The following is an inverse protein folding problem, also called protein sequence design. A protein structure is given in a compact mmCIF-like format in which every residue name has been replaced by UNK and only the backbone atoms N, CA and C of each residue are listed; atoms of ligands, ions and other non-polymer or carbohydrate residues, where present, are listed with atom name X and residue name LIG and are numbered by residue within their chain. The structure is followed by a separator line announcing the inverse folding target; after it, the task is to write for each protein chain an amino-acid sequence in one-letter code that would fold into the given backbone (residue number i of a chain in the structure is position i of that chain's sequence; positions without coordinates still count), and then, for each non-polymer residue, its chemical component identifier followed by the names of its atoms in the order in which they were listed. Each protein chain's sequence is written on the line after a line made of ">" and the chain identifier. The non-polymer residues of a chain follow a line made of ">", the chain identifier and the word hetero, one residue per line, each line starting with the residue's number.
data_IF_592258701290
#
_entry.id   IF_592258701290
#
_cell.length_a   1.000
_cell.length_b   1.000
_cell.length_c   1.000
_cell.angle_alpha   90.00
_cell.angle_beta   90.00
_cell.angle_gamma   90.00
#
_symmetry.space_group_name_H-M   'P 1'
#
loop_
_entity.id
_entity.type
_entity.pdbx_description
1 polymer ?
#
# COMPACT_ATOMS: atom_id res chain seq x y z
N UNK A 1 -9.27 -1.25 44.40
CA UNK A 1 -9.84 -0.73 42.92
C UNK A 1 -8.48 0.11 43.12
N UNK A 2 -7.54 0.53 43.39
CA UNK A 2 -6.27 1.13 43.12
C UNK A 2 -5.89 0.30 41.90
N UNK A 3 -5.17 -0.77 42.45
CA UNK A 3 -4.62 -1.83 41.92
C UNK A 3 -4.97 -1.75 40.17
N UNK A 4 -6.84 -2.27 39.87
CA UNK A 4 -7.15 -2.19 38.48
C UNK A 4 -7.11 -0.56 37.80
N UNK A 5 -7.17 0.37 38.44
CA UNK A 5 -6.62 1.85 38.31
C UNK A 5 -5.07 1.90 37.78
N UNK A 6 -4.38 1.28 38.21
CA UNK A 6 -2.40 1.32 37.62
C UNK A 6 -2.25 0.62 36.21
N UNK A 7 -3.28 -0.81 36.40
CA UNK A 7 -3.24 -1.56 35.30
C UNK A 7 -3.53 -1.17 34.10
N UNK A 8 -5.06 -0.58 34.27
CA UNK A 8 -5.65 0.26 33.25
C UNK A 8 -4.86 1.31 32.80
N UNK A 9 -3.99 2.34 33.61
CA UNK A 9 -3.56 3.51 33.33
C UNK A 9 -1.94 3.16 32.55
N UNK A 10 -1.34 1.86 32.76
CA UNK A 10 -0.15 1.13 32.31
C UNK A 10 -0.77 0.24 30.80
N UNK A 11 -1.76 0.06 30.72
CA UNK A 11 -2.39 -0.45 29.68
C UNK A 11 -2.81 0.83 28.14
N UNK A 12 -3.12 1.62 28.69
CA UNK A 12 -3.50 2.47 27.76
C UNK A 12 -2.45 3.07 27.28
N UNK A 13 -1.06 3.57 28.09
CA UNK A 13 0.27 3.95 27.47
C UNK A 13 0.84 3.08 26.87
N UNK A 14 0.97 1.43 27.15
CA UNK A 14 1.43 0.55 25.86
C UNK A 14 1.08 0.62 24.72
N UNK A 15 -0.45 0.85 24.54
CA UNK A 15 -1.46 0.60 23.81
C UNK A 15 -1.26 1.97 22.66
N UNK A 16 -1.02 3.39 23.46
CA UNK A 16 -0.51 4.94 22.87
C UNK A 16 0.91 4.48 22.24
N UNK A 17 1.98 3.80 22.68
CA UNK A 17 2.96 3.79 22.30
C UNK A 17 3.25 2.79 21.19
N UNK A 18 2.30 1.68 20.83
CA UNK A 18 2.41 0.72 20.15
C UNK A 18 1.66 1.43 18.80
N UNK A 19 0.64 2.19 19.08
CA UNK A 19 -0.21 2.63 17.79
C UNK A 19 0.88 3.50 17.37
N UNK A 20 1.73 4.58 18.41
CA UNK A 20 2.56 5.26 17.28
C UNK A 20 3.98 4.91 17.02
N UNK A 21 4.10 3.12 17.40
CA UNK A 21 5.32 2.88 16.63
C UNK A 21 4.88 2.25 15.28
N UNK A 22 3.43 1.91 15.79
CA UNK A 22 2.97 1.32 14.04
C UNK A 22 2.04 2.20 12.62
N UNK A 23 2.08 3.88 13.62
CA UNK A 23 1.69 5.13 12.73
C UNK A 23 3.20 5.54 12.08
N UNK A 24 4.29 5.38 12.66
CA UNK A 24 5.70 6.09 12.37
C UNK A 24 5.89 5.19 11.36
N UNK A 25 6.05 3.85 11.51
CA UNK A 25 6.35 2.51 10.38
C UNK A 25 5.77 2.86 9.27
N UNK A 26 4.32 3.17 9.19
CA UNK A 26 3.77 3.52 8.39
C UNK A 26 3.69 4.71 7.23
N UNK A 27 3.98 5.71 8.00
CA UNK A 27 4.52 7.08 7.15
C UNK A 27 6.35 6.56 6.60
N UNK A 28 7.10 5.78 7.42
CA UNK A 28 8.39 5.56 6.77
C UNK A 28 8.12 4.86 5.57
N UNK A 29 7.14 3.56 5.48
CA UNK A 29 6.96 2.87 4.38
C UNK A 29 6.84 4.05 3.08
N UNK A 30 5.45 4.85 3.26
CA UNK A 30 4.67 5.71 2.77
C UNK A 30 6.15 6.70 2.03
N UNK A 31 7.17 7.11 2.55
CA UNK A 31 8.40 7.92 2.08
C UNK A 31 8.98 7.31 1.44
N UNK A 32 9.30 6.20 1.99
CA UNK A 32 10.49 5.57 1.27
C UNK A 32 9.38 4.56 -0.53
N UNK A 33 8.43 4.56 -0.17
CA UNK A 33 7.54 4.28 -1.49
C UNK A 33 7.87 5.19 -2.67
N UNK A 34 7.53 6.41 -1.88
CA UNK A 34 7.63 7.43 -2.68
C UNK A 34 9.40 7.67 -3.20
N UNK A 35 10.17 8.04 -2.83
CA UNK A 35 11.63 7.76 -2.89
C UNK A 35 12.14 7.20 -4.30
N UNK A 36 11.44 5.88 -3.89
CA UNK A 36 11.55 5.03 -4.88
C UNK A 36 11.30 5.35 -6.09
N UNK A 37 9.94 5.45 -6.08
CA UNK A 37 8.84 6.34 -7.20
C UNK A 37 9.33 6.93 -7.90
N UNK A 38 10.08 8.07 -7.61
CA UNK A 38 11.01 9.47 -8.03
C UNK A 38 12.12 9.01 -8.49
N UNK A 39 12.29 8.29 -7.73
CA UNK A 39 14.66 8.02 -8.06
C UNK A 39 13.68 6.92 -9.98
N UNK A 40 12.68 6.18 -10.02
CA UNK A 40 12.56 5.66 -11.06
C UNK A 40 12.39 6.94 -12.23
N UNK A 41 11.26 7.60 -11.96
CA UNK A 41 10.66 8.59 -12.96
C UNK A 41 12.15 9.27 -13.26
N UNK A 42 12.86 9.52 -12.35
CA UNK A 42 13.51 10.66 -12.46
C UNK A 42 15.18 9.94 -13.51
N UNK A 43 15.37 8.92 -13.22
CA UNK A 43 16.25 8.23 -14.12
C UNK A 43 15.58 7.66 -15.94
N UNK A 44 14.42 7.62 -15.48
CA UNK A 44 13.43 7.57 -16.81
C UNK A 44 13.68 8.74 -17.62
N UNK A 45 13.44 9.75 -17.21
CA UNK A 45 13.11 11.29 -18.05
C UNK A 45 14.72 11.18 -18.53
N UNK A 46 16.00 10.50 -17.57
CA UNK A 46 17.05 11.10 -17.67
C UNK A 46 17.59 10.19 -19.44
N UNK A 47 17.07 8.81 -19.65
CA UNK A 47 17.33 8.25 -20.93
C UNK A 47 16.63 8.63 -21.87
N UNK A 48 16.16 9.69 -22.13
CA UNK A 48 15.17 10.09 -23.42
C UNK A 48 16.33 9.98 -25.00
N UNK A 49 16.01 9.31 -25.29
CA UNK A 49 16.18 8.85 -26.96
C UNK A 49 15.72 7.25 -26.83
N UNK A 50 14.32 6.94 -28.00
CA UNK A 50 13.87 6.12 -28.55
C UNK A 50 13.26 5.04 -27.37
N UNK A 51 11.77 5.86 -27.43
CA UNK A 51 10.83 4.65 -27.56
C UNK A 51 10.40 3.36 -27.22
N UNK A 52 9.74 2.91 -26.32
CA UNK A 52 8.04 3.70 -26.08
C UNK A 52 7.60 3.14 -24.65
N UNK A 53 6.72 4.05 -23.89
CA UNK A 53 5.94 3.70 -22.59
C UNK A 53 6.37 3.34 -21.55
N UNK A 54 7.55 3.34 -21.42
CA UNK A 54 8.01 3.22 -19.62
C UNK A 54 6.37 3.70 -18.55
N UNK A 55 5.54 2.65 -18.73
CA UNK A 55 3.97 3.00 -18.20
C UNK A 55 4.53 3.41 -17.29
N UNK A 56 3.59 4.69 -17.10
CA UNK A 56 3.24 5.65 -15.68
C UNK A 56 2.55 4.23 -14.57
N UNK A 57 2.04 3.36 -15.01
CA UNK A 57 1.41 2.29 -14.41
C UNK A 57 2.29 1.52 -13.60
N UNK A 58 3.54 1.26 -14.16
CA UNK A 58 4.46 0.78 -13.02
C UNK A 58 4.88 1.09 -12.03
N UNK A 59 5.28 2.46 -12.18
CA UNK A 59 5.31 3.08 -11.19
C UNK A 59 4.27 3.42 -10.15
N UNK A 60 3.25 3.27 -10.57
CA UNK A 60 1.30 3.34 -10.02
C UNK A 60 1.80 2.21 -9.51
N UNK A 61 1.78 0.90 -9.47
CA UNK A 61 1.92 -0.40 -8.85
C UNK A 61 2.92 -0.84 -8.02
N UNK A 62 4.19 0.13 -7.97
CA UNK A 62 5.15 -0.43 -7.09
C UNK A 62 4.93 0.89 -5.58
N UNK A 63 4.74 2.06 -6.17
CA UNK A 63 4.16 2.73 -5.35
C UNK A 63 2.92 2.27 -4.13
N UNK A 64 1.90 1.97 -5.19
CA UNK A 64 0.37 0.99 -4.61
C UNK A 64 0.72 0.08 -3.85
N UNK A 65 1.49 -0.84 -3.85
CA UNK A 65 1.98 -1.92 -3.37
C UNK A 65 3.25 -0.99 -1.68
N UNK A 66 3.47 -0.03 -1.96
CA UNK A 66 4.09 0.69 -0.53
C UNK A 66 3.06 0.72 0.16
N UNK A 67 2.16 1.16 0.13
CA UNK A 67 1.02 1.94 0.10
C UNK A 67 -0.11 0.97 0.81
N UNK A 68 -0.21 0.07 -0.04
CA UNK A 68 -0.96 -1.29 0.50
C UNK A 68 -0.20 -1.60 1.89
N UNK A 69 0.88 -1.35 2.31
CA UNK A 69 1.65 -2.40 3.41
C UNK A 69 1.53 -1.07 4.25
N UNK A 70 1.63 0.06 4.19
CA UNK A 70 1.72 1.52 5.03
C UNK A 70 0.45 0.96 5.85
N UNK A 71 -0.63 1.36 5.06
CA UNK A 71 -2.09 1.03 5.56
C UNK A 71 -2.72 -0.04 6.50
N UNK A 72 -1.61 -1.44 5.89
CA UNK A 72 -1.43 -2.67 7.18
C UNK A 72 -1.30 -2.39 8.44
N UNK A 73 -0.25 -1.28 8.52
CA UNK A 73 0.03 -1.12 9.49
C UNK A 73 -0.86 0.18 10.51
N UNK A 74 -1.00 1.11 9.55
CA UNK A 74 -1.94 1.92 10.51
C UNK A 74 -3.65 1.32 10.79
N UNK A 75 -3.95 0.04 10.04
CA UNK A 75 -5.29 -0.68 10.44
C UNK A 75 -4.69 -0.93 11.83
N UNK A 76 -3.36 -1.97 11.81
CA UNK A 76 -3.04 -2.61 13.67
C UNK A 76 -2.89 -1.59 14.42
N UNK A 77 -2.40 -0.59 13.88
CA UNK A 77 -2.59 0.80 15.17
C UNK A 77 -4.05 1.12 15.62
N UNK A 78 -4.88 1.50 15.04
CA UNK A 78 -6.38 1.55 15.22
C UNK A 78 -6.84 0.45 15.68
N UNK A 79 -6.91 -0.56 15.18
CA UNK A 79 -7.39 -2.31 15.94
C UNK A 79 -6.56 -2.22 17.52
N UNK A 80 -5.49 -1.44 18.07
CA UNK A 80 -5.10 -2.08 18.92
C UNK A 80 -4.83 -0.88 20.26
N UNK A 81 -5.65 1.00 19.27
CA UNK A 81 -6.21 1.32 20.21
C UNK A 81 -7.88 1.00 20.61
N UNK A 82 -8.64 0.91 19.85
CA UNK A 82 -9.85 0.63 19.47
C UNK A 82 -10.02 -0.69 20.94
N UNK A 83 -9.12 -1.59 21.12
CA UNK A 83 -9.35 -2.60 22.04
C UNK A 83 -9.44 -1.69 23.44
N UNK A 84 -8.75 -0.65 23.69
CA UNK A 84 -8.52 0.17 24.84
C UNK A 84 -9.65 1.19 25.67
N UNK A 85 -9.79 1.54 24.32
CA UNK A 85 -11.17 2.84 24.20
C UNK A 85 -12.67 2.05 23.19
N UNK A 86 -12.78 1.25 23.07
CA UNK A 86 -13.86 1.20 22.05
C UNK A 86 -15.59 1.74 21.61
N UNK A 87 -14.84 2.86 21.19
CA UNK A 87 -16.32 3.77 20.86
C UNK A 87 -16.49 3.97 19.42
N UNK A 88 -17.75 4.27 19.40
CA UNK A 88 -18.79 3.61 18.15
C UNK A 88 -17.78 4.65 16.99
N UNK A 89 -17.47 6.10 17.37
CA UNK A 89 -17.31 6.87 16.71
C UNK A 89 -15.88 6.26 16.20
N UNK A 90 -14.58 6.07 16.71
CA UNK A 90 -13.17 5.36 16.66
C UNK A 90 -13.91 4.34 15.80
N UNK A 91 -14.95 3.43 15.58
CA UNK A 91 -15.05 2.23 14.94
C UNK A 91 -15.54 2.20 13.65
N UNK A 92 -16.62 3.65 13.56
CA UNK A 92 -17.12 3.74 12.33
C UNK A 92 -15.71 4.51 11.80
N UNK A 93 -15.09 5.23 12.44
CA UNK A 93 -13.62 5.94 11.73
C UNK A 93 -12.85 4.54 10.60
N UNK A 94 -12.83 3.47 11.08
CA UNK A 94 -11.74 2.27 11.22
C UNK A 94 -12.72 1.95 9.86
N UNK A 95 -13.82 1.21 9.78
CA UNK A 95 -14.90 1.16 9.11
C UNK A 95 -14.98 1.99 7.64
N UNK A 96 -14.68 2.93 7.58
CA UNK A 96 -14.57 3.48 6.24
C UNK A 96 -12.97 3.98 6.07
N UNK A 97 -12.06 3.99 6.72
CA UNK A 97 -10.66 3.45 6.26
C UNK A 97 -10.39 2.30 5.56
N UNK A 98 -11.02 1.10 5.72
CA UNK A 98 -10.87 0.04 5.37
C UNK A 98 -11.87 -0.01 4.15
N UNK A 99 -13.17 0.29 4.05
CA UNK A 99 -13.62 0.52 2.64
C UNK A 99 -12.89 1.89 1.60
N UNK A 100 -12.19 2.92 2.20
CA UNK A 100 -11.41 3.18 1.22
C UNK A 100 -10.41 2.38 0.45
N UNK A 101 -9.45 1.94 1.44
CA UNK A 101 -8.57 0.89 1.43
C UNK A 101 -8.86 -0.29 0.53
N UNK A 102 -10.21 -1.07 0.46
CA UNK A 102 -10.35 -2.20 -0.24
C UNK A 102 -10.95 -1.29 -1.68
N UNK A 103 -11.25 -0.12 -1.88
CA UNK A 103 -11.88 0.38 -3.02
C UNK A 103 -10.45 0.46 -3.87
N UNK A 104 -9.73 1.50 -2.81
CA UNK A 104 -8.51 1.95 -3.59
C UNK A 104 -7.06 0.34 -3.99
N UNK A 105 -7.14 -0.56 -3.60
CA UNK A 105 -6.23 -1.84 -3.28
C UNK A 105 -7.04 -2.49 -4.38
N UNK A 106 -8.36 -2.64 -4.61
CA UNK A 106 -9.09 -3.73 -5.78
C UNK A 106 -8.69 -2.78 -6.92
N UNK A 107 -9.14 -1.08 -6.86
CA UNK A 107 -8.88 -0.56 -7.98
C UNK A 107 -7.45 -0.79 -9.00
N UNK A 108 -6.47 -0.52 -7.80
CA UNK A 108 -5.25 -0.84 -8.32
C UNK A 108 -4.58 -2.50 -8.81
N UNK A 109 -5.40 -3.55 -7.99
CA UNK A 109 -5.44 -4.44 -8.58
C UNK A 109 -6.56 -5.21 -10.20
N UNK A 110 -7.32 -4.41 -10.18
CA UNK A 110 -7.63 -4.61 -11.10
C UNK A 110 -7.55 -3.76 -12.50
N UNK A 111 -6.45 -2.96 -12.03
CA UNK A 111 -5.76 -2.21 -13.20
C UNK A 111 -4.17 -3.11 -13.91
N UNK A 112 -3.66 -3.75 -12.83
CA UNK A 112 -3.10 -4.82 -12.65
C UNK A 112 -3.28 -5.78 -13.92
N UNK A 113 -4.61 -6.66 -13.28
CA UNK A 113 -4.73 -7.71 -14.11
C UNK A 113 -4.78 -7.49 -15.64
N UNK A 114 -5.46 -6.51 -15.55
CA UNK A 114 -5.69 -5.88 -17.24
C UNK A 114 -4.70 -5.79 -18.23
N UNK A 115 -3.11 -5.30 -17.26
CA UNK A 115 -1.92 -5.06 -17.76
C UNK A 115 -1.69 -6.43 -17.64
N UNK A 116 -1.57 -7.69 -17.23
CA UNK A 116 -0.80 -8.77 -17.59
C UNK A 116 -1.25 -9.55 -18.50
N UNK A 117 -2.80 -9.15 -18.22
CA UNK A 117 -3.46 -9.95 -19.46
C UNK A 117 -2.80 -9.59 -21.05
N UNK A 118 -2.54 -8.37 -20.90
CA UNK A 118 -2.14 -7.53 -22.48
C UNK A 118 -0.37 -8.08 -22.80
N UNK A 119 0.30 -7.77 -21.59
CA UNK A 119 1.66 -8.43 -21.84
C UNK A 119 1.34 -10.42 -22.27
N UNK A 120 0.43 -10.92 -21.68
CA UNK A 120 0.63 -12.69 -22.22
C UNK A 120 0.08 -12.66 -23.78
N UNK A 121 -0.74 -11.19 -24.27
CA UNK A 121 -0.90 -11.66 -25.27
C UNK A 121 0.01 -11.54 -26.40
N UNK A 122 0.72 -10.20 -26.04
CA UNK A 122 2.00 -9.69 -26.97
C UNK A 122 3.08 -10.67 -26.89
N UNK A 123 2.99 -11.50 -26.27
CA UNK A 123 4.18 -12.64 -25.60
C UNK A 123 3.87 -13.35 -26.81
N UNK A 124 2.56 -13.64 -26.65
CA UNK A 124 1.94 -15.05 -27.65
C UNK A 124 1.95 -14.42 -28.95
N UNK A 125 1.74 -13.58 -29.29
CA UNK A 125 2.10 -13.38 -30.78
C UNK A 125 3.09 -13.08 -31.04
N UNK A 126 4.55 -12.74 -30.17
CA UNK A 126 5.36 -12.36 -31.03
C UNK A 126 6.35 -13.95 -30.74
N UNK A 127 5.86 -15.15 -29.79
CA UNK A 127 6.23 -16.26 -30.07
C UNK A 127 5.40 -17.29 -30.88
N UNK A 128 4.59 -16.80 -31.33
CA UNK A 128 3.78 -17.25 -32.58
C UNK A 128 4.63 -16.65 -33.65
N UNK A 129 4.79 -15.44 -33.74
CA UNK A 129 5.32 -15.22 -35.17
C UNK A 129 6.72 -15.37 -35.71
N UNK A 130 7.83 -16.16 -34.21
CA UNK A 130 8.94 -16.44 -33.99
C UNK A 130 8.73 -17.81 -34.53
N UNK A 131 7.38 -18.48 -34.49
CA UNK A 131 7.39 -20.16 -35.07
C UNK A 131 6.61 -20.03 -36.76
N UNK A 132 6.37 -19.35 -37.38
CA UNK A 132 5.53 -19.22 -38.33
C UNK A 132 6.78 -18.45 -39.72
N UNK A 133 8.24 -18.28 -39.09
CA UNK A 133 9.10 -17.15 -39.96
C UNK A 133 10.28 -18.87 -39.99
N UNK A 134 9.94 -19.76 -39.47
CA UNK A 134 10.82 -21.34 -39.67
C UNK A 134 9.73 -22.29 -40.04
#
# INVERSE_FOLDING_TARGET
>A
MEFLATLETGLISAVAIIKFCLESLSIACVVIGLIKTLQLAWQSNRHRRSRPSFSFNQIRIRFGSWLSLALEFQLGGDIVATTVTPTIEALAKLALIAIIRTFLNYFLSKELETELALEQEQSQLAAQDNLRDF
#
